data_IF_998676552416
#
_entry.id   IF_998676552416
#
_cell.length_a   1.000
_cell.length_b   1.000
_cell.length_c   1.000
_cell.angle_alpha   90.00
_cell.angle_beta   90.00
_cell.angle_gamma   90.00
#
_symmetry.space_group_name_H-M   'P 1'
#
loop_
_entity.id
_entity.type
_entity.pdbx_description
1 polymer ?
#
# COMPACT_ATOMS: atom_id res chain seq x y z
N UNK A 1 -8.47 9.34 -21.07
CA UNK A 1 -8.66 9.05 -21.71
C UNK A 1 -8.43 9.19 -21.56
N UNK A 2 -8.36 9.07 -21.27
CA UNK A 2 -8.39 9.22 -21.42
C UNK A 2 -8.10 9.21 -21.61
N UNK A 3 -7.56 9.47 -20.99
CA UNK A 3 -7.47 9.67 -21.33
C UNK A 3 -6.90 9.61 -21.05
N UNK A 4 -6.50 9.35 -21.04
CA UNK A 4 -6.08 8.93 -20.72
C UNK A 4 -5.60 9.11 -20.89
N UNK A 5 -5.87 9.73 -20.28
CA UNK A 5 -5.73 9.76 -20.45
C UNK A 5 -5.06 9.80 -19.61
N UNK A 6 -5.22 9.89 -19.96
CA UNK A 6 -5.17 10.20 -19.38
C UNK A 6 -4.59 10.19 -19.14
N UNK A 7 -4.59 10.42 -19.05
CA UNK A 7 -4.53 10.20 -19.30
C UNK A 7 -4.10 10.32 -18.52
N UNK A 8 -3.78 10.36 -18.33
CA UNK A 8 -3.72 10.13 -17.70
C UNK A 8 -3.22 10.22 -17.96
N UNK A 9 -3.01 10.89 -17.51
CA UNK A 9 -3.53 10.86 -17.53
C UNK A 9 -2.87 11.02 -16.95
N UNK A 10 -2.29 11.36 -16.54
CA UNK A 10 -2.84 11.46 -16.49
C UNK A 10 -2.28 11.07 -15.67
N UNK A 11 -2.34 11.91 -16.04
CA UNK A 11 -2.72 11.45 -15.36
C UNK A 11 -2.88 10.92 -15.71
N UNK A 12 -1.92 10.86 -14.97
CA UNK A 12 -2.95 10.40 -15.54
C UNK A 12 -2.61 10.24 -15.21
N UNK A 13 -2.44 10.64 -14.62
CA UNK A 13 -2.83 10.18 -15.36
C UNK A 13 -3.52 9.90 -14.95
N UNK A 14 -2.93 10.43 -14.69
CA UNK A 14 -3.97 10.27 -14.65
C UNK A 14 -4.04 9.52 -14.79
N UNK A 15 -4.58 9.51 -14.78
CA UNK A 15 -5.30 9.36 -14.57
C UNK A 15 -5.26 8.70 -14.96
N UNK A 16 -5.80 8.20 -15.09
CA UNK A 16 -6.32 7.53 -15.56
C UNK A 16 -6.31 6.72 -15.64
N UNK A 17 -5.46 6.47 -15.44
CA UNK A 17 -5.67 5.47 -15.46
C UNK A 17 -5.55 4.74 -14.04
N UNK A 18 -4.95 5.58 -13.82
CA UNK A 18 -5.45 4.77 -13.31
C UNK A 18 -5.90 4.10 -12.75
N UNK A 19 -6.62 4.36 -13.00
CA UNK A 19 -7.62 4.15 -12.33
C UNK A 19 -7.80 2.44 -12.49
N UNK A 20 -6.96 2.12 -13.73
CA UNK A 20 -7.19 0.50 -13.68
C UNK A 20 -7.03 -0.01 -12.34
N UNK A 21 -6.41 0.35 -11.73
CA UNK A 21 -5.38 -0.49 -10.20
C UNK A 21 -6.99 0.62 -9.36
N UNK A 22 -7.38 1.67 -9.60
CA UNK A 22 -7.80 2.51 -8.47
C UNK A 22 -6.34 2.63 -7.61
N UNK A 23 -5.58 1.96 -7.51
CA UNK A 23 -4.29 2.58 -6.69
C UNK A 23 -3.84 3.38 -6.25
N UNK A 24 -3.71 4.65 -6.88
CA UNK A 24 -3.12 5.80 -6.85
C UNK A 24 -4.33 6.43 -5.75
N UNK A 25 -5.47 6.31 -6.39
CA UNK A 25 -6.74 7.51 -5.92
C UNK A 25 -6.67 7.13 -4.28
N UNK A 26 -6.38 6.26 -3.76
CA UNK A 26 -6.97 5.87 -2.16
C UNK A 26 -5.40 6.25 -1.47
N UNK A 27 -4.63 6.85 -2.20
CA UNK A 27 -3.48 7.70 -1.37
C UNK A 27 -4.12 9.00 -0.16
N UNK A 28 -3.79 8.80 1.08
CA UNK A 28 -4.71 9.93 1.55
C UNK A 28 -3.77 11.19 1.61
N UNK A 29 -2.45 11.23 1.05
CA UNK A 29 -1.99 12.43 0.90
C UNK A 29 -0.83 12.90 1.57
N UNK A 30 -0.14 12.10 2.57
CA UNK A 30 0.43 12.64 3.26
C UNK A 30 0.92 11.25 3.97
N UNK A 31 1.85 11.39 4.39
CA UNK A 31 2.74 10.24 4.63
C UNK A 31 1.91 9.63 6.26
N UNK A 32 1.98 8.60 6.19
CA UNK A 32 1.60 7.69 7.80
C UNK A 32 2.60 7.01 8.47
N UNK A 33 2.93 7.89 9.85
CA UNK A 33 3.87 7.24 10.44
C UNK A 33 3.46 6.99 12.18
N UNK A 34 4.51 6.68 13.15
CA UNK A 34 4.18 6.00 14.26
C UNK A 34 3.28 7.16 14.62
N UNK A 35 1.84 6.88 15.88
CA UNK A 35 0.84 8.07 16.13
C UNK A 35 0.04 8.26 15.28
N UNK A 36 -0.33 8.17 14.00
CA UNK A 36 -1.25 8.42 12.97
C UNK A 36 -2.29 7.00 13.45
N UNK A 37 -3.69 7.22 12.73
CA UNK A 37 -4.73 6.52 12.95
C UNK A 37 -5.84 6.92 12.45
N UNK A 38 -6.66 5.60 11.80
CA UNK A 38 -7.83 6.18 11.14
C UNK A 38 -7.95 5.39 10.10
N UNK A 39 -8.81 5.64 9.31
CA UNK A 39 -8.94 4.32 8.34
C UNK A 39 -8.31 4.03 7.04
N UNK A 40 -7.66 5.65 6.75
CA UNK A 40 -6.12 4.62 6.30
C UNK A 40 -5.36 4.05 6.40
N UNK A 41 -4.88 4.21 7.70
CA UNK A 41 -4.08 3.44 9.01
C UNK A 41 -4.58 1.39 9.10
N UNK A 42 -5.68 1.83 9.12
CA UNK A 42 -6.81 0.27 8.91
C UNK A 42 -6.24 0.10 7.42
N UNK A 43 -6.53 0.61 6.77
CA UNK A 43 -6.44 -0.22 4.88
C UNK A 43 -5.49 -0.45 4.90
N UNK A 44 -4.15 0.47 4.85
CA UNK A 44 -3.06 -0.17 5.05
C UNK A 44 -2.39 -1.13 5.80
N UNK A 45 -2.75 -1.40 6.98
CA UNK A 45 -2.67 -2.47 7.71
C UNK A 45 -3.29 -3.90 7.21
N UNK A 46 -4.40 -3.75 6.95
CA UNK A 46 -5.11 -4.88 6.22
C UNK A 46 -4.26 -5.32 5.18
N UNK A 47 -4.06 -4.47 4.43
CA UNK A 47 -3.00 -4.82 3.16
C UNK A 47 -2.16 -5.26 3.36
N UNK A 48 -1.21 -4.70 4.10
CA UNK A 48 -0.05 -5.56 4.69
C UNK A 48 -0.08 -7.00 5.71
N UNK A 49 -1.08 -7.27 6.08
CA UNK A 49 -1.56 -8.37 6.26
C UNK A 49 -1.77 -9.41 5.22
N UNK A 50 -2.26 -9.32 4.63
CA UNK A 50 -2.64 -9.75 3.05
C UNK A 50 -1.19 -10.62 2.66
N UNK A 51 -0.63 -9.33 2.66
CA UNK A 51 0.55 -9.50 2.12
C UNK A 51 1.77 -10.12 2.53
N UNK A 52 1.82 -10.29 3.99
CA UNK A 52 2.60 -11.20 4.59
C UNK A 52 1.84 -12.32 4.53
N UNK A 53 1.28 -13.00 4.45
CA UNK A 53 0.77 -14.39 4.29
C UNK A 53 1.18 -14.79 2.93
N UNK A 54 1.51 -14.24 2.39
CA UNK A 54 2.47 -14.57 0.80
C UNK A 54 4.21 -14.17 1.26
N UNK A 55 4.38 -13.00 2.05
CA UNK A 55 5.96 -13.06 1.73
C UNK A 55 5.93 -13.04 3.87
N UNK A 56 6.17 -14.20 4.09
CA UNK A 56 6.41 -14.70 5.84
C UNK A 56 7.30 -14.05 6.74
N UNK A 57 8.22 -13.37 5.46
CA UNK A 57 9.47 -12.46 6.03
C UNK A 57 8.94 -11.42 7.25
N UNK A 58 7.86 -11.04 6.35
CA UNK A 58 6.68 -9.52 6.93
C UNK A 58 5.53 -9.88 7.89
N UNK A 59 5.73 -9.48 9.03
CA UNK A 59 5.38 -10.26 10.47
C UNK A 59 3.63 -9.66 9.87
N UNK A 60 2.96 -10.31 10.65
CA UNK A 60 1.49 -10.15 10.40
C UNK A 60 1.58 -8.96 11.54
N UNK A 61 0.28 -7.83 10.85
CA UNK A 61 0.06 -6.73 11.59
C UNK A 61 -1.71 -7.14 12.00
N UNK A 62 -2.04 -6.12 13.29
CA UNK A 62 -3.23 -6.01 13.25
C UNK A 62 -3.87 -4.60 12.95
N UNK A 63 -5.15 -5.09 11.81
CA UNK A 63 -5.63 -3.70 11.32
C UNK A 63 -6.36 -3.19 12.63
N UNK A 64 -6.23 -2.92 13.57
CA UNK A 64 -6.54 -1.63 14.55
C UNK A 64 -6.70 -0.24 14.15
N UNK A 65 -5.96 0.04 13.27
CA UNK A 65 -6.32 1.69 12.62
C UNK A 65 -5.31 2.56 13.56
N UNK A 66 -4.51 1.85 14.59
CA UNK A 66 -3.09 2.90 14.99
C UNK A 66 -2.15 2.39 14.59
N UNK A 67 -1.05 3.08 14.07
CA UNK A 67 0.26 2.94 13.75
C UNK A 67 1.01 2.88 14.74
N UNK A 68 1.27 1.47 15.26
CA UNK A 68 2.24 2.19 16.59
C UNK A 68 3.48 1.19 16.34
N UNK A 69 4.52 0.30 17.29
CA UNK A 69 5.70 0.17 16.58
C UNK A 69 5.23 -1.12 15.55
N UNK A 70 4.62 -1.93 16.32
CA UNK A 70 4.60 -3.07 15.39
C UNK A 70 4.30 -3.18 14.18
N UNK A 71 3.42 -1.90 14.11
CA UNK A 71 3.36 -1.37 12.24
C UNK A 71 4.63 -0.80 11.46
N UNK A 72 5.10 -0.18 12.48
CA UNK A 72 6.36 0.38 12.11
C UNK A 72 7.22 -1.06 11.69
N UNK A 73 7.50 -1.99 12.47
CA UNK A 73 8.47 -3.05 12.23
C UNK A 73 7.69 -3.53 11.10
N UNK A 74 6.49 -3.75 10.69
CA UNK A 74 6.30 -4.35 9.49
C UNK A 74 6.64 -3.59 7.94
N UNK A 75 6.23 -2.00 8.44
CA UNK A 75 6.63 -1.27 7.14
C UNK A 75 7.75 -1.54 7.01
N UNK A 76 8.89 -1.11 7.81
CA UNK A 76 9.67 -1.47 7.71
C UNK A 76 10.63 -2.89 7.00
N UNK A 77 10.04 -3.87 7.15
CA UNK A 77 10.44 -5.63 6.63
C UNK A 77 10.08 -5.23 5.24
N UNK A 78 8.24 -5.14 5.30
CA UNK A 78 8.01 -4.18 3.40
C UNK A 78 8.86 -3.61 3.25
N UNK A 79 9.66 -2.79 3.19
CA UNK A 79 10.38 -1.98 2.46
C UNK A 79 11.65 -2.36 2.41
N UNK A 80 12.10 -3.09 3.37
CA UNK A 80 13.61 -3.82 2.85
C UNK A 80 12.88 -5.26 1.77
N UNK A 81 11.90 -6.20 2.19
CA UNK A 81 11.95 -6.94 1.00
C UNK A 81 11.90 -6.33 -0.28
N UNK A 82 10.89 -5.12 -0.57
CA UNK A 82 10.69 -4.71 -1.92
C UNK A 82 11.57 -3.80 -2.47
N UNK A 83 12.92 -3.42 -1.60
CA UNK A 83 13.76 -3.08 -2.15
C UNK A 83 13.63 -1.35 -2.03
N UNK A 84 12.60 -0.56 -0.86
CA UNK A 84 12.20 0.46 -0.79
C UNK A 84 13.19 1.05 0.21
N UNK A 85 13.33 2.67 0.10
CA UNK A 85 14.15 3.04 1.31
C UNK A 85 13.59 2.71 2.86
N UNK A 86 14.17 1.97 3.80
CA UNK A 86 13.69 1.31 4.72
C UNK A 86 13.59 2.36 6.19
N UNK A 87 12.05 3.24 6.55
CA UNK A 87 12.05 4.53 7.03
C UNK A 87 11.03 4.25 8.24
N UNK A 88 10.36 3.10 7.95
CA UNK A 88 9.35 2.90 8.94
C UNK A 88 8.01 3.61 8.81
N UNK A 89 7.87 4.29 7.99
CA UNK A 89 7.14 4.97 7.26
C UNK A 89 6.38 5.19 6.51
N UNK A 90 4.85 5.48 6.04
CA UNK A 90 4.16 4.78 4.53
C UNK A 90 3.80 6.13 3.88
N UNK A 91 5.17 6.67 3.24
CA UNK A 91 5.10 7.90 2.21
C UNK A 91 4.44 7.09 0.89
N UNK A 92 4.42 8.09 0.23
CA UNK A 92 3.42 7.69 -1.13
C UNK A 92 4.48 6.61 -1.93
N UNK A 93 5.62 6.52 -2.26
CA UNK A 93 6.61 5.01 -2.99
C UNK A 93 5.70 4.19 -1.88
N UNK A 94 5.90 3.94 -1.31
CA UNK A 94 5.23 2.97 0.37
C UNK A 94 4.14 2.49 -0.11
N UNK A 95 3.19 3.36 -0.07
CA UNK A 95 1.46 3.39 -0.06
C UNK A 95 1.13 2.82 -1.50
N UNK A 96 1.99 3.28 -2.38
CA UNK A 96 1.63 2.55 -3.64
C UNK A 96 2.65 0.80 -4.20
N UNK A 97 3.42 1.13 -3.65
CA UNK A 97 3.99 -0.25 -3.43
C UNK A 97 2.99 -1.14 -2.86
N UNK A 98 2.90 -1.33 -1.33
CA UNK A 98 1.81 -2.15 -0.81
C UNK A 98 0.90 -2.42 -1.83
N UNK A 99 -0.26 -1.59 -2.38
CA UNK A 99 -1.42 -1.62 -3.37
C UNK A 99 -0.98 -2.23 -4.43
N UNK A 100 0.35 -2.24 -5.05
CA UNK A 100 0.50 -2.85 -5.76
C UNK A 100 0.42 -4.62 -5.60
N UNK A 101 2.05 -4.47 -4.43
CA UNK A 101 1.78 -5.87 -4.24
C UNK A 101 0.28 -6.42 -3.55
N UNK A 102 -0.37 -5.93 -3.13
CA UNK A 102 -1.62 -6.38 -2.17
C UNK A 102 -2.53 -7.13 -3.76
N UNK A 103 -2.80 -6.06 -4.78
CA UNK A 103 -3.32 -6.23 -5.54
C UNK A 103 -2.89 -7.78 -6.51
N UNK A 104 -1.68 -7.86 -7.09
CA UNK A 104 -1.26 -8.89 -6.81
C UNK A 104 -1.19 -10.04 -6.44
N UNK A 105 -1.23 -10.10 -4.65
CA UNK A 105 -1.37 -11.50 -4.00
C UNK A 105 -3.10 -11.41 -4.10
N UNK A 106 -4.11 -10.69 -3.79
CA UNK A 106 -4.89 -10.85 -3.74
C UNK A 106 -5.62 -11.67 -5.06
N UNK A 107 -4.98 -10.81 -6.18
CA UNK A 107 -5.25 -11.64 -7.60
C UNK A 107 -5.08 -13.19 -8.19
N UNK A 108 -3.85 -13.70 -7.17
CA UNK A 108 -3.34 -15.16 -7.95
C UNK A 108 -4.05 -15.48 -6.71
N UNK A 109 -4.74 -15.09 -5.37
CA UNK A 109 -5.66 -15.98 -3.99
C UNK A 109 -6.96 -15.99 -5.06
N UNK A 110 -7.25 -15.21 -5.93
CA UNK A 110 -8.11 -15.42 -6.51
C UNK A 110 -8.44 -16.82 -7.80
N UNK A 111 -7.26 -16.51 -8.24
CA UNK A 111 -7.65 -17.71 -9.47
C UNK A 111 -6.71 -19.11 -9.04
N UNK A 112 -6.44 -19.38 -7.73
CA UNK A 112 -6.21 -20.49 -7.04
C UNK A 112 -7.62 -21.10 -6.76
#
# INVERSE_FOLDING_TARGET
>A
SRGLGDVYKRQMYINTAQEISGIPSSWPGYTLEQGASGEKVRQMQEQLRVISEAYPAIPKVEADGIYGPATAQAVEKFQSVFGLPVTGTVDYSTWYKISEIYVGVSRIAELV
#
